data_IF_108070404725
#
_entry.id   IF_108070404725
#
_cell.length_a   1.000
_cell.length_b   1.000
_cell.length_c   1.000
_cell.angle_alpha   90.00
_cell.angle_beta   90.00
_cell.angle_gamma   90.00
#
_symmetry.space_group_name_H-M   'P 1'
#
loop_
_entity.id
_entity.type
_entity.pdbx_description
1 polymer ?
#
# COMPACT_ATOMS: atom_id res chain seq x y z
N UNK A 1 -12.59 1.59 20.82
CA UNK A 1 -11.64 2.58 19.53
C UNK A 1 -11.83 4.11 20.13
N UNK A 2 -10.62 5.07 20.12
CA UNK A 2 -10.26 5.56 20.95
C UNK A 2 -10.66 7.39 20.53
N UNK A 3 -11.17 8.31 21.37
CA UNK A 3 -11.68 9.39 20.57
C UNK A 3 -10.24 10.59 21.32
N UNK A 4 -9.81 11.31 20.61
CA UNK A 4 -8.02 12.04 21.14
C UNK A 4 -8.54 13.40 20.94
N UNK A 5 -8.11 14.59 21.53
CA UNK A 5 -8.17 15.76 20.98
C UNK A 5 -6.99 16.56 21.04
N UNK A 6 -6.65 17.10 20.11
CA UNK A 6 -5.04 17.81 20.42
C UNK A 6 -5.28 19.57 20.19
N UNK A 7 -4.64 19.82 21.20
CA UNK A 7 -4.45 21.39 21.61
C UNK A 7 -3.49 22.11 21.06
N UNK A 8 -3.39 22.30 19.49
CA UNK A 8 -2.44 24.02 19.11
C UNK A 8 -2.63 24.99 19.15
N UNK A 9 -1.87 25.78 19.57
CA UNK A 9 -1.97 27.54 19.04
C UNK A 9 -3.09 27.65 20.41
N UNK A 10 -3.36 27.45 21.50
CA UNK A 10 -4.56 27.80 22.12
C UNK A 10 -6.16 27.27 21.45
N UNK A 11 -6.16 26.39 20.50
CA UNK A 11 -7.89 25.77 19.63
C UNK A 11 -7.31 24.48 19.97
N UNK A 12 -8.65 23.58 20.29
CA UNK A 12 -8.76 22.32 20.20
C UNK A 12 -9.42 22.11 19.22
N UNK A 13 -8.59 20.86 18.54
CA UNK A 13 -9.23 20.07 17.55
C UNK A 13 -9.33 18.57 17.73
N UNK A 14 -10.35 18.23 17.24
CA UNK A 14 -10.96 16.46 17.33
C UNK A 14 -12.28 16.76 17.18
N UNK A 15 -13.30 16.08 17.47
CA UNK A 15 -12.87 14.66 18.21
C UNK A 15 -12.22 13.47 16.86
N UNK A 16 -10.53 13.35 17.42
CA UNK A 16 -10.12 12.51 16.42
C UNK A 16 -9.98 10.88 16.51
N UNK A 17 -10.62 9.88 15.98
CA UNK A 17 -10.43 8.45 16.08
C UNK A 17 -9.73 8.10 15.53
N UNK A 18 -9.47 7.05 17.01
CA UNK A 18 -8.02 5.57 16.64
C UNK A 18 -8.39 4.54 17.20
N UNK A 19 -7.83 3.87 16.21
CA UNK A 19 -7.82 2.08 16.55
C UNK A 19 -6.65 1.46 16.94
N UNK A 20 -6.50 0.65 18.07
CA UNK A 20 -4.89 -0.09 18.01
C UNK A 20 -5.30 -1.58 17.45
N UNK A 21 -3.62 -1.38 16.63
CA UNK A 21 -3.51 -2.86 16.03
C UNK A 21 -2.34 -3.12 16.24
N UNK A 22 -1.86 -4.66 16.21
CA UNK A 22 -0.33 -5.45 16.83
C UNK A 22 0.08 -5.28 15.18
N UNK A 23 1.50 -4.42 15.64
CA UNK A 23 1.94 -4.45 14.61
C UNK A 23 3.32 -5.23 15.26
N UNK A 24 3.71 -6.68 14.87
CA UNK A 24 5.01 -7.32 15.34
C UNK A 24 4.56 -7.47 16.96
N UNK A 25 5.95 -7.38 17.65
CA UNK A 25 5.81 -7.43 19.19
C UNK A 25 4.87 -6.02 19.79
N UNK A 26 4.70 -4.94 18.98
CA UNK A 26 4.23 -3.70 19.77
C UNK A 26 3.46 -3.43 19.16
N UNK A 27 1.95 -2.41 19.89
CA UNK A 27 0.85 -2.09 19.54
C UNK A 27 0.76 -0.96 19.33
N UNK A 28 0.37 -0.88 18.28
CA UNK A 28 0.20 0.99 17.79
C UNK A 28 -1.31 1.06 17.86
N UNK A 29 -1.41 2.50 17.53
CA UNK A 29 -2.61 3.55 17.38
C UNK A 29 -2.69 3.92 16.10
N UNK A 30 -3.72 3.34 15.11
CA UNK A 30 -3.60 4.21 14.17
C UNK A 30 -5.05 4.88 13.78
N UNK A 31 -4.79 6.12 13.57
CA UNK A 31 -5.69 6.99 13.25
C UNK A 31 -6.39 6.67 11.84
N UNK A 32 -7.82 7.06 12.43
CA UNK A 32 -8.74 6.49 11.42
C UNK A 32 -10.12 7.63 10.96
N UNK A 33 -10.28 8.57 11.37
CA UNK A 33 -10.62 9.50 11.18
C UNK A 33 -11.07 10.66 11.82
N UNK A 34 -11.59 12.07 11.51
CA UNK A 34 -12.17 13.25 12.10
C UNK A 34 -13.75 13.10 12.24
N UNK A 35 -13.81 13.27 13.34
CA UNK A 35 -16.07 13.25 13.39
C UNK A 35 -16.52 15.01 13.23
N UNK A 36 -16.85 14.59 11.88
CA UNK A 36 -17.45 16.15 11.62
C UNK A 36 -19.14 15.67 10.92
N UNK A 37 -20.36 16.18 11.81
CA UNK A 37 -21.26 16.55 11.86
C UNK A 37 -21.81 14.85 12.04
N UNK A 38 -21.15 14.15 13.14
CA UNK A 38 -22.52 13.25 13.57
C UNK A 38 -21.35 12.01 12.94
N UNK A 39 -20.76 12.03 11.62
CA UNK A 39 -20.21 11.18 10.75
C UNK A 39 -18.77 11.21 10.65
N UNK A 40 -17.92 10.00 11.23
CA UNK A 40 -16.57 10.00 11.17
C UNK A 40 -16.09 10.17 9.66
N UNK A 41 -15.86 11.09 9.14
CA UNK A 41 -15.02 11.31 7.76
C UNK A 41 -13.86 10.87 7.56
N UNK A 42 -13.70 9.64 7.22
CA UNK A 42 -12.66 8.84 7.20
C UNK A 42 -12.02 9.99 5.94
N UNK A 43 -10.50 10.13 6.14
CA UNK A 43 -9.76 11.03 5.46
C UNK A 43 -9.91 9.96 3.93
N UNK A 44 -10.80 10.45 3.10
CA UNK A 44 -10.36 9.87 1.37
C UNK A 44 -8.94 9.84 1.13
N UNK A 45 -8.17 8.66 0.79
CA UNK A 45 -6.67 8.14 1.03
C UNK A 45 -5.94 9.22 0.60
N UNK A 46 -5.61 10.08 1.88
CA UNK A 46 -4.76 11.45 1.28
C UNK A 46 -3.44 10.94 1.94
N UNK A 47 -2.09 11.63 0.99
CA UNK A 47 -1.14 11.72 1.05
C UNK A 47 -0.11 10.51 2.32
N UNK A 48 -0.54 10.25 3.51
CA UNK A 48 -0.31 9.52 4.50
C UNK A 48 -0.04 8.57 4.18
N UNK A 49 -0.28 7.72 2.74
CA UNK A 49 -0.04 6.52 2.52
C UNK A 49 1.26 6.58 1.87
N UNK A 50 1.38 7.74 0.71
CA UNK A 50 2.46 8.00 0.43
C UNK A 50 3.93 8.41 1.17
N UNK A 51 3.45 8.49 2.42
CA UNK A 51 4.57 9.03 3.41
C UNK A 51 5.52 7.58 4.09
N UNK A 52 4.45 6.38 4.72
CA UNK A 52 4.57 5.02 4.92
C UNK A 52 5.69 4.27 3.38
N UNK A 53 5.42 4.79 2.65
CA UNK A 53 6.04 4.33 1.58
C UNK A 53 7.15 5.33 1.34
N UNK A 54 7.22 6.11 1.58
CA UNK A 54 8.68 6.80 1.61
C UNK A 54 9.41 6.73 2.65
N UNK A 55 8.91 5.87 3.41
CA UNK A 55 9.94 5.54 4.73
C UNK A 55 10.49 4.15 4.62
N UNK A 56 10.36 3.23 3.44
CA UNK A 56 11.33 2.60 3.15
C UNK A 56 12.17 2.83 2.03
N UNK A 57 13.13 4.29 2.20
CA UNK A 57 14.10 4.54 1.43
C UNK A 57 15.08 4.26 2.00
N UNK A 58 15.62 2.99 1.84
CA UNK A 58 17.18 2.43 1.70
C UNK A 58 17.24 2.30 0.17
N UNK A 59 17.52 2.92 -0.27
CA UNK A 59 17.98 3.01 -1.77
C UNK A 59 19.21 2.26 -2.06
N UNK A 60 18.71 1.22 -2.52
CA UNK A 60 20.22 0.42 -3.17
C UNK A 60 19.55 -0.40 -4.57
N UNK A 61 18.38 -0.25 -4.81
CA UNK A 61 18.16 -0.81 -6.40
C UNK A 61 16.67 -0.13 -6.99
N UNK A 62 16.87 0.93 -7.68
CA UNK A 62 16.07 1.81 -8.76
C UNK A 62 15.05 0.92 -8.83
N UNK A 63 15.61 -0.38 -9.13
CA UNK A 63 14.61 -1.30 -10.14
C UNK A 63 13.60 -2.01 -9.28
N UNK A 64 13.75 -2.43 -8.32
CA UNK A 64 13.06 -2.87 -6.91
C UNK A 64 11.77 -2.46 -6.87
N UNK A 65 12.51 -0.62 -6.21
CA UNK A 65 10.79 0.43 -6.30
C UNK A 65 10.40 0.34 -7.24
N UNK A 66 10.78 0.54 -8.70
CA UNK A 66 10.15 0.31 -10.00
C UNK A 66 8.84 -0.83 -10.10
N UNK A 67 9.76 -2.22 -9.46
CA UNK A 67 8.85 -3.47 -9.47
C UNK A 67 7.74 -3.50 -8.52
N UNK A 68 8.03 -3.23 -7.33
CA UNK A 68 6.87 -2.60 -6.35
C UNK A 68 5.62 -1.82 -6.76
N UNK A 69 6.10 -0.67 -7.47
CA UNK A 69 5.08 0.10 -8.16
C UNK A 69 4.28 -0.66 -9.42
N UNK A 70 5.04 -1.28 -9.59
CA UNK A 70 3.84 -2.13 -11.15
C UNK A 70 3.44 -3.07 -10.30
N UNK A 71 3.70 -4.21 -9.34
CA UNK A 71 2.59 -4.97 -8.62
C UNK A 71 1.41 -3.57 -8.41
N UNK A 72 1.59 -2.66 -7.80
CA UNK A 72 0.06 -2.15 -6.93
C UNK A 72 -0.16 -1.65 -8.22
N UNK A 73 -0.27 -1.42 -9.47
CA UNK A 73 -0.59 -0.95 -10.88
C UNK A 73 -1.33 -2.36 -10.74
N UNK A 74 -0.77 -3.72 -11.14
CA UNK A 74 -1.18 -4.69 -11.50
C UNK A 74 -2.41 -4.96 -10.73
N UNK A 75 -2.42 -5.10 -9.17
CA UNK A 75 -3.20 -5.48 -8.35
C UNK A 75 -4.92 -4.46 -8.38
N UNK A 76 -4.32 -3.02 -8.81
CA UNK A 76 -5.47 -2.52 -8.83
C UNK A 76 -6.27 -2.47 -10.13
N UNK A 77 -5.45 -3.17 -11.22
CA UNK A 77 -6.39 -3.07 -12.43
C UNK A 77 -7.09 -4.41 -12.47
N UNK A 78 -6.39 -5.65 -11.45
CA UNK A 78 -6.80 -6.80 -11.35
C UNK A 78 -8.95 -6.17 -10.30
N UNK A 79 -8.34 -5.14 -9.61
CA UNK A 79 -9.41 -5.31 -8.68
C UNK A 79 -10.57 -4.06 -9.54
N UNK A 80 -10.33 -3.17 -10.43
CA UNK A 80 -10.87 -2.91 -11.74
C UNK A 80 -11.75 -3.44 -12.74
N UNK A 81 -11.32 -5.05 -12.72
CA UNK A 81 -11.58 -6.03 -13.78
C UNK A 81 -10.65 -5.77 -15.01
N UNK A 82 -9.59 -5.05 -14.77
CA UNK A 82 -9.09 -4.60 -16.28
C UNK A 82 -7.69 -5.56 -16.74
N UNK A 83 -8.34 -6.88 -16.60
CA UNK A 83 -7.12 -8.12 -16.76
C UNK A 83 -6.26 -8.25 -18.13
N UNK A 84 -6.77 -7.76 -18.80
CA UNK A 84 -5.97 -7.49 -20.41
C UNK A 84 -4.93 -6.32 -20.18
N UNK A 85 -5.16 -5.29 -19.26
CA UNK A 85 -4.35 -4.51 -18.64
C UNK A 85 -2.91 -4.70 -17.62
N UNK A 86 -3.73 -5.34 -16.48
CA UNK A 86 -3.26 -6.43 -15.92
C UNK A 86 -1.90 -6.89 -16.57
N UNK A 87 -2.60 -8.33 -17.38
CA UNK A 87 -1.33 -8.59 -18.02
C UNK A 87 -0.46 -7.99 -18.75
N UNK A 88 -0.28 -6.79 -19.39
CA UNK A 88 0.38 -6.02 -20.11
C UNK A 88 1.63 -5.49 -18.58
N UNK A 89 0.72 -5.41 -17.61
CA UNK A 89 1.33 -4.79 -16.84
C UNK A 89 2.55 -6.20 -16.16
N UNK A 90 1.69 -7.05 -16.18
CA UNK A 90 2.68 -8.37 -15.73
C UNK A 90 3.55 -8.43 -16.72
N UNK A 91 3.61 -8.39 -17.55
CA UNK A 91 4.80 -8.53 -18.86
C UNK A 91 5.73 -7.83 -18.15
N UNK A 92 5.35 -6.24 -18.21
CA UNK A 92 6.63 -5.26 -17.52
C UNK A 92 6.93 -5.70 -16.53
N UNK A 93 6.25 -6.34 -15.37
CA UNK A 93 7.28 -6.76 -14.12
C UNK A 93 7.94 -8.40 -14.93
N UNK A 94 7.69 -8.80 -15.40
CA UNK A 94 8.70 -9.59 -15.47
C UNK A 94 10.19 -9.39 -16.39
N UNK A 95 9.66 -8.55 -17.20
CA UNK A 95 11.39 -8.16 -17.41
C UNK A 95 12.04 -7.16 -17.08
N UNK A 96 11.68 -6.04 -15.96
CA UNK A 96 11.83 -5.37 -14.70
C UNK A 96 12.77 -6.29 -13.89
N UNK A 97 12.08 -7.71 -13.55
CA UNK A 97 12.53 -9.06 -12.48
C UNK A 97 13.90 -9.48 -13.13
N UNK A 98 14.01 -9.44 -14.64
CA UNK A 98 15.02 -10.48 -14.85
C UNK A 98 16.35 -9.63 -15.37
N UNK A 99 15.79 -8.01 -14.54
CA UNK A 99 17.29 -7.46 -14.87
C UNK A 99 17.21 -7.03 -13.13
N UNK A 100 17.14 -7.23 -12.00
CA UNK A 100 16.96 -7.37 -10.76
C UNK A 100 18.45 -8.14 -10.23
N UNK A 101 19.17 -8.15 -9.96
CA UNK A 101 20.55 -8.68 -9.23
C UNK A 101 20.70 -9.25 -8.17
N UNK A 102 20.14 -8.86 -7.18
CA UNK A 102 19.90 -9.31 -5.50
C UNK A 102 19.09 -10.15 -5.59
N UNK A 103 19.29 -11.75 -5.45
CA UNK A 103 18.71 -13.21 -5.46
C UNK A 103 17.93 -13.05 -4.23
N UNK A 104 18.29 -12.45 -3.20
CA UNK A 104 17.23 -12.31 -1.97
C UNK A 104 16.05 -11.23 -2.14
N UNK A 105 16.64 -10.38 -2.79
CA UNK A 105 14.81 -9.29 -3.07
C UNK A 105 14.04 -9.91 -3.89
N UNK A 106 14.94 -10.35 -5.05
CA UNK A 106 13.91 -11.40 -6.12
C UNK A 106 13.42 -12.02 -5.77
N UNK A 107 14.12 -13.40 -4.75
CA UNK A 107 12.78 -13.98 -4.58
C UNK A 107 11.24 -13.72 -3.60
N UNK A 108 11.54 -12.73 -2.67
CA UNK A 108 11.00 -12.04 -2.28
C UNK A 108 9.91 -11.35 -3.28
N UNK A 109 10.35 -10.52 -4.54
CA UNK A 109 9.46 -10.30 -5.70
C UNK A 109 8.66 -11.34 -6.36
N UNK A 110 9.20 -12.23 -6.35
CA UNK A 110 8.51 -14.31 -7.29
C UNK A 110 7.68 -13.98 -6.58
N UNK A 111 7.49 -14.18 -5.69
CA UNK A 111 5.61 -14.63 -4.52
C UNK A 111 4.59 -13.88 -5.18
N UNK A 112 5.10 -12.47 -4.74
CA UNK A 112 4.05 -11.21 -5.29
C UNK A 112 3.79 -11.61 -6.71
N UNK A 113 4.62 -11.52 -7.56
CA UNK A 113 4.35 -11.87 -8.69
C UNK A 113 3.78 -13.01 -9.22
N UNK A 114 4.05 -14.42 -8.95
CA UNK A 114 3.26 -15.19 -8.86
C UNK A 114 1.17 -14.85 -8.38
N UNK A 115 1.33 -14.49 -7.33
CA UNK A 115 -0.22 -14.29 -6.95
C UNK A 115 -0.87 -13.16 -7.77
N UNK A 116 -0.20 -12.43 -8.51
CA UNK A 116 -0.72 -11.39 -9.69
C UNK A 116 -1.20 -12.12 -10.61
N UNK A 117 0.10 -13.12 -11.04
CA UNK A 117 -0.36 -14.18 -12.16
C UNK A 117 -1.31 -15.04 -11.77
N UNK A 118 -1.47 -15.67 -10.56
CA UNK A 118 -2.60 -16.76 -10.79
C UNK A 118 -4.18 -16.15 -10.35
N UNK A 119 -4.24 -14.61 -9.76
CA UNK A 119 -5.14 -13.78 -10.22
C UNK A 119 -5.67 -13.63 -11.27
N UNK A 120 -4.87 -12.71 -12.30
CA UNK A 120 -5.03 -12.97 -13.77
C UNK A 120 -5.68 -14.37 -14.30
N UNK A 121 -4.89 -15.41 -14.44
CA UNK A 121 -5.28 -16.68 -14.80
C UNK A 121 -7.02 -16.96 -13.88
N UNK A 122 -7.38 -16.83 -12.90
CA UNK A 122 -8.45 -17.27 -12.03
C UNK A 122 -9.75 -16.14 -13.08
N UNK A 123 -9.29 -14.73 -13.45
CA UNK A 123 -10.15 -13.84 -13.57
C UNK A 123 -10.33 -13.98 -15.30
N UNK A 124 -9.71 -14.55 -15.90
CA UNK A 124 -9.54 -15.25 -17.54
C UNK A 124 -10.16 -16.40 -18.21
N UNK A 125 -10.40 -17.56 -17.12
CA UNK A 125 -10.84 -18.32 -16.95
C UNK A 125 -12.11 -18.55 -16.52
#
# INVERSE_FOLDING_TARGET
MVKRYIKRKGKTYGPYHYKSKRIGKQVKSIYVGKEENGKIKKRKHSKVQKVHEAKEYHFKDKRVHEFKLLLRKADSLLIENRVAEAMQVYTELTNLYKKIKDEKEKLELYERARMIYDRIRLQSG
#
